data_IF_842475655444
#
_entry.id   IF_842475655444
#
_cell.length_a   1.000
_cell.length_b   1.000
_cell.length_c   1.000
_cell.angle_alpha   90.00
_cell.angle_beta   90.00
_cell.angle_gamma   90.00
#
_symmetry.space_group_name_H-M   'P 1'
#
loop_
_entity.id
_entity.type
_entity.pdbx_description
1 polymer ?
#
# COMPACT_ATOMS: atom_id res chain seq x y z
N UNK A 1 -39.95 13.91 33.58
CA UNK A 1 -39.63 13.63 32.43
C UNK A 1 -38.12 13.90 32.41
N UNK A 2 -37.55 12.77 32.19
CA UNK A 2 -35.82 13.07 31.86
C UNK A 2 -35.93 12.81 30.41
N UNK A 3 -35.63 13.56 29.69
CA UNK A 3 -34.90 13.43 28.13
C UNK A 3 -33.55 12.99 28.44
N UNK A 4 -33.39 11.74 27.92
CA UNK A 4 -31.94 10.79 27.29
C UNK A 4 -31.74 11.95 26.18
N UNK A 5 -31.06 12.56 26.34
CA UNK A 5 -30.40 13.08 25.04
C UNK A 5 -29.64 12.01 24.23
N UNK A 6 -29.55 11.38 23.23
CA UNK A 6 -29.04 10.48 22.47
C UNK A 6 -27.57 10.99 22.07
N UNK A 7 -26.77 9.95 21.53
CA UNK A 7 -25.12 10.44 21.64
C UNK A 7 -24.94 11.39 19.99
N UNK A 8 -24.65 12.35 20.20
CA UNK A 8 -24.47 13.12 19.04
C UNK A 8 -23.49 12.08 17.79
N UNK A 9 -24.50 11.87 16.73
CA UNK A 9 -23.87 11.50 15.67
C UNK A 9 -22.80 11.88 14.74
N UNK A 10 -22.07 13.01 15.37
CA UNK A 10 -20.66 13.74 14.81
C UNK A 10 -19.65 12.60 15.42
N UNK A 11 -19.63 11.59 16.38
CA UNK A 11 -18.57 11.18 17.13
C UNK A 11 -17.84 9.82 16.27
N UNK A 12 -19.02 9.56 15.14
CA UNK A 12 -18.83 8.32 14.28
C UNK A 12 -18.55 8.83 12.76
N UNK A 13 -18.36 10.41 12.51
CA UNK A 13 -18.08 10.74 11.05
C UNK A 13 -16.64 10.28 11.15
N UNK A 14 -16.16 9.79 9.75
CA UNK A 14 -14.63 9.89 9.06
C UNK A 14 -14.19 10.87 9.42
N UNK A 15 -12.60 11.10 9.72
CA UNK A 15 -11.73 12.21 10.45
C UNK A 15 -10.75 11.79 10.52
N UNK A 16 -9.58 12.66 10.19
CA UNK A 16 -8.11 12.28 10.08
C UNK A 16 -7.89 11.56 11.30
N UNK A 17 -8.16 11.50 12.43
CA UNK A 17 -8.34 10.98 13.39
C UNK A 17 -8.35 9.22 13.73
N UNK A 18 -9.51 9.33 13.27
CA UNK A 18 -9.90 7.65 13.06
C UNK A 18 -9.39 7.13 11.60
N UNK A 19 -9.18 7.63 10.64
CA UNK A 19 -8.07 7.34 9.62
C UNK A 19 -6.97 6.80 10.06
N UNK A 20 -5.63 7.73 11.06
CA UNK A 20 -4.52 7.71 11.28
C UNK A 20 -4.31 6.56 12.47
N UNK A 21 -5.80 6.45 13.11
CA UNK A 21 -5.94 5.01 14.01
C UNK A 21 -6.19 3.92 13.52
N UNK A 22 -7.12 3.96 12.23
CA UNK A 22 -6.91 2.62 11.66
C UNK A 22 -5.53 2.27 10.61
N UNK A 23 -5.35 3.35 10.02
CA UNK A 23 -3.70 3.30 9.80
C UNK A 23 -2.38 2.77 10.77
N UNK A 24 -2.40 3.41 11.86
CA UNK A 24 -1.72 3.00 12.88
C UNK A 24 -1.81 1.42 13.69
N UNK A 25 -3.34 1.17 13.69
CA UNK A 25 -3.44 -0.44 13.45
C UNK A 25 -3.17 -1.23 12.32
N UNK A 26 -3.37 -0.75 11.43
CA UNK A 26 -2.42 -2.05 10.11
C UNK A 26 -0.87 -1.76 10.07
N UNK A 27 -0.06 -0.73 10.43
CA UNK A 27 1.16 -0.55 9.77
C UNK A 27 2.11 -1.66 10.69
N UNK A 28 1.64 -2.11 12.21
CA UNK A 28 2.89 -3.25 12.82
C UNK A 28 2.55 -4.45 11.84
N UNK A 29 1.48 -4.60 11.47
CA UNK A 29 1.25 -5.91 11.06
C UNK A 29 1.85 -6.11 9.32
N UNK A 30 1.81 -4.65 8.47
CA UNK A 30 2.89 -5.11 7.47
C UNK A 30 4.27 -5.07 7.58
N UNK A 31 4.36 -4.19 8.73
CA UNK A 31 6.27 -4.15 8.97
C UNK A 31 6.23 -5.15 9.74
N UNK A 32 5.93 -6.10 10.91
CA UNK A 32 6.21 -7.69 10.69
C UNK A 32 6.41 -8.28 9.50
N UNK A 33 5.36 -8.21 8.81
CA UNK A 33 5.59 -8.65 7.40
C UNK A 33 7.18 -8.77 6.55
N UNK A 34 7.21 -7.59 6.45
CA UNK A 34 8.45 -7.10 5.45
C UNK A 34 9.92 -7.12 6.17
N UNK A 35 9.78 -7.14 7.79
CA UNK A 35 11.16 -7.26 8.60
C UNK A 35 11.27 -8.95 7.80
N UNK A 36 10.43 -9.81 8.24
CA UNK A 36 10.54 -11.16 8.01
C UNK A 36 11.39 -11.66 6.66
N UNK A 37 11.20 -10.71 5.31
CA UNK A 37 11.68 -10.79 4.44
C UNK A 37 12.81 -9.75 3.99
N UNK A 38 13.24 -9.15 5.17
CA UNK A 38 13.90 -8.24 5.10
C UNK A 38 13.84 -6.95 4.15
N UNK A 39 12.48 -6.75 3.83
CA UNK A 39 12.70 -5.76 2.66
C UNK A 39 11.87 -4.31 3.66
N UNK A 40 11.69 -3.63 2.96
CA UNK A 40 11.50 -2.00 3.68
C UNK A 40 10.26 -1.57 2.75
N UNK A 41 9.83 -0.71 3.12
CA UNK A 41 8.36 -0.21 2.76
C UNK A 41 8.30 0.49 1.72
N UNK A 42 9.24 0.93 1.02
CA UNK A 42 9.88 1.19 0.35
C UNK A 42 9.99 0.48 -1.58
N UNK A 43 10.92 -0.80 -0.84
CA UNK A 43 10.55 -2.06 -1.50
C UNK A 43 9.66 -2.32 -2.00
N UNK A 44 8.69 -3.06 -0.86
CA UNK A 44 7.50 -3.31 -1.10
C UNK A 44 6.66 -2.65 -1.76
N UNK A 45 6.12 -1.79 -1.92
CA UNK A 45 5.51 -1.19 -2.88
C UNK A 45 6.50 -1.01 -4.21
N UNK A 46 7.62 -0.82 -4.58
CA UNK A 46 7.84 -1.05 -6.00
C UNK A 46 7.28 -2.73 -5.77
N UNK A 47 7.25 -3.29 -5.37
CA UNK A 47 7.22 -5.03 -5.72
C UNK A 47 6.09 -5.10 -6.07
N UNK A 48 4.90 -4.27 -5.14
CA UNK A 48 3.58 -4.89 -5.45
C UNK A 48 3.50 -3.48 -6.97
N UNK A 49 3.48 -2.62 -7.07
CA UNK A 49 3.62 -1.73 -8.00
C UNK A 49 4.23 -2.80 -8.93
N UNK A 50 4.59 -2.93 -9.30
CA UNK A 50 5.20 -4.12 -10.47
C UNK A 50 4.63 -5.60 -10.81
N UNK A 51 3.75 -6.17 -9.82
CA UNK A 51 3.00 -7.10 -9.46
C UNK A 51 1.41 -6.59 -10.31
N UNK A 52 1.11 -5.33 -9.67
CA UNK A 52 -0.29 -4.54 -10.25
C UNK A 52 -0.02 -4.04 -11.67
N UNK A 53 1.15 -4.11 -12.04
CA UNK A 53 1.41 -3.81 -13.51
C UNK A 53 1.41 -5.24 -14.58
N UNK A 54 1.10 -6.18 -13.60
CA UNK A 54 1.18 -7.52 -14.89
C UNK A 54 2.44 -7.85 -14.72
N UNK A 55 3.11 -7.78 -13.54
CA UNK A 55 4.55 -8.09 -13.48
C UNK A 55 5.83 -7.20 -14.13
N UNK A 56 5.63 -6.57 -14.62
CA UNK A 56 6.89 -5.36 -15.73
C UNK A 56 6.36 -4.12 -15.86
N UNK A 57 7.17 -3.68 -15.30
CA UNK A 57 6.91 -1.80 -15.74
C UNK A 57 8.16 -1.28 -16.20
N UNK A 58 8.39 -0.07 -16.68
CA UNK A 58 9.23 1.22 -17.22
C UNK A 58 10.21 1.39 -15.91
N UNK A 59 10.86 1.34 -15.53
CA UNK A 59 12.01 1.60 -14.34
C UNK A 59 11.58 3.21 -13.57
N UNK A 60 11.32 3.62 -14.39
CA UNK A 60 11.43 5.19 -13.91
C UNK A 60 10.27 5.55 -13.77
N UNK A 61 9.01 5.38 -14.98
CA UNK A 61 7.73 5.82 -13.98
C UNK A 61 7.27 4.93 -12.71
N UNK A 62 8.03 3.85 -12.86
CA UNK A 62 7.97 3.17 -11.50
C UNK A 62 7.98 3.59 -10.35
N UNK A 63 9.32 4.15 -10.21
CA UNK A 63 10.03 5.29 -9.13
C UNK A 63 9.42 6.24 -8.96
N UNK A 64 9.07 7.19 -10.41
CA UNK A 64 7.95 8.22 -10.05
C UNK A 64 6.33 7.65 -9.41
N UNK A 65 5.81 6.56 -9.67
CA UNK A 65 4.54 6.33 -8.58
C UNK A 65 5.36 5.82 -7.38
N UNK A 66 6.38 5.45 -7.11
CA UNK A 66 7.04 5.18 -5.80
C UNK A 66 6.34 6.01 -4.78
N UNK A 67 8.08 6.85 -5.25
CA UNK A 67 8.00 8.30 -4.95
C UNK A 67 6.56 9.09 -4.56
N UNK A 68 5.78 9.03 -5.58
CA UNK A 68 4.06 9.55 -5.27
C UNK A 68 3.66 9.02 -3.77
N UNK A 69 3.50 7.93 -4.48
CA UNK A 69 2.77 6.93 -3.22
C UNK A 69 2.84 6.79 -1.54
N UNK A 70 4.64 7.29 -1.46
CA UNK A 70 5.55 6.88 -0.18
C UNK A 70 5.54 8.91 -0.19
N UNK A 71 5.25 9.98 -0.38
CA UNK A 71 6.00 10.93 -0.79
C UNK A 71 7.23 11.39 0.26
N UNK A 72 7.94 10.21 -0.85
CA UNK A 72 9.47 10.26 -0.54
C UNK A 72 10.22 10.74 -1.77
N UNK A 73 11.15 11.38 -2.06
CA UNK A 73 12.13 11.24 -3.37
C UNK A 73 12.31 10.50 -4.47
N UNK A 74 12.39 11.33 -5.33
CA UNK A 74 12.58 10.35 -6.23
C UNK A 74 13.94 9.02 -6.62
N UNK A 75 15.03 9.76 -5.86
CA UNK A 75 16.00 9.10 -5.89
C UNK A 75 15.98 7.42 -5.19
N UNK A 76 15.26 8.13 -3.80
CA UNK A 76 15.00 7.15 -2.62
C UNK A 76 14.29 6.10 -3.15
N UNK A 77 13.33 6.63 -3.74
CA UNK A 77 12.67 5.03 -4.73
C UNK A 77 13.80 4.48 -6.07
N UNK A 78 14.22 5.48 -6.70
CA UNK A 78 15.05 4.33 -7.54
C UNK A 78 16.19 3.52 -6.78
N UNK A 79 16.87 3.81 -5.67
CA UNK A 79 17.36 3.15 -5.18
C UNK A 79 16.66 1.72 -4.51
N UNK A 80 15.48 1.87 -3.77
CA UNK A 80 14.79 0.78 -3.68
C UNK A 80 14.54 0.22 -4.54
N UNK A 81 14.15 0.17 -5.91
CA UNK A 81 14.37 -0.36 -7.39
C UNK A 81 15.34 -1.32 -7.48
N UNK A 82 16.69 -0.30 -7.73
CA UNK A 82 17.83 -1.06 -7.83
C UNK A 82 18.19 -2.46 -6.84
N UNK A 83 17.73 -1.65 -5.46
CA UNK A 83 18.06 -3.13 -4.27
C UNK A 83 17.28 -4.46 -4.29
N UNK A 84 16.22 -4.11 -4.77
CA UNK A 84 15.30 -5.60 -5.71
C UNK A 84 15.81 -5.74 -6.62
N UNK A 85 16.60 -5.28 -7.51
CA UNK A 85 16.76 -5.88 -8.48
C UNK A 85 18.74 -6.57 -8.16
N UNK A 86 19.30 -6.27 -7.06
CA UNK A 86 20.41 -6.75 -6.73
C UNK A 86 20.17 -7.67 -5.75
N UNK A 87 18.82 -7.87 -5.08
CA UNK A 87 18.52 -8.75 -4.51
C UNK A 87 17.54 -10.26 -5.24
N UNK A 88 17.81 -9.82 -6.55
CA UNK A 88 16.84 -11.05 -7.60
C UNK A 88 15.26 -10.91 -7.62
N UNK A 89 14.82 -9.84 -6.55
CA UNK A 89 12.97 -9.53 -7.16
C UNK A 89 12.27 -9.17 -7.91
N UNK A 90 13.70 -7.97 -8.54
CA UNK A 90 13.68 -7.61 -9.96
C UNK A 90 14.41 -7.93 -10.94
N UNK A 91 14.35 -8.12 -11.86
CA UNK A 91 15.37 -8.27 -12.84
C UNK A 91 14.86 -7.38 -14.51
N UNK A 92 15.74 -6.97 -15.14
CA UNK A 92 15.46 -6.23 -16.46
C UNK A 92 14.68 -7.10 -17.41
N UNK A 93 13.52 -6.39 -17.84
CA UNK A 93 12.99 -7.00 -18.58
C UNK A 93 13.73 -7.41 -20.16
N UNK A 94 14.16 -8.70 -20.30
CA UNK A 94 14.78 -9.09 -21.23
C UNK A 94 16.03 -8.12 -21.78
N UNK A 95 16.21 -7.61 -22.79
CA UNK A 95 17.09 -6.67 -23.30
C UNK A 95 16.88 -5.24 -23.14
N UNK A 96 15.40 -4.91 -22.89
CA UNK A 96 15.17 -3.30 -22.61
C UNK A 96 15.65 -3.13 -20.90
N UNK A 97 16.60 -2.86 -20.44
CA UNK A 97 16.82 -1.84 -19.01
C UNK A 97 16.18 -0.66 -18.79
N UNK A 98 15.36 -0.42 -19.88
CA UNK A 98 14.28 0.62 -19.07
C UNK A 98 13.10 0.07 -18.86
N UNK A 99 12.80 -1.36 -18.43
CA UNK A 99 12.56 -1.86 -17.75
C UNK A 99 12.27 -2.63 -16.65
N UNK A 100 12.00 -3.14 -15.82
CA UNK A 100 12.34 -4.25 -14.73
C UNK A 100 10.95 -5.05 -14.33
N UNK A 101 11.15 -6.46 -14.55
CA UNK A 101 10.29 -7.29 -14.09
C UNK A 101 10.82 -8.06 -12.91
N UNK A 102 9.30 -8.70 -12.06
CA UNK A 102 9.50 -9.66 -11.10
C UNK A 102 10.33 -11.18 -11.61
N UNK A 103 10.48 -11.49 -10.80
CA UNK A 103 11.74 -12.81 -10.92
C UNK A 103 10.52 -13.72 -10.13
N UNK A 104 10.92 -15.32 -10.56
CA UNK A 104 10.12 -15.61 -9.52
C UNK A 104 9.90 -15.81 -8.09
N UNK A 105 11.29 -15.72 -7.65
CA UNK A 105 11.89 -14.75 -6.60
C UNK A 105 10.89 -14.00 -5.75
N UNK A 106 10.80 -13.07 -6.75
CA UNK A 106 10.21 -11.61 -6.62
C UNK A 106 8.31 -11.73 -6.53
N UNK A 107 7.67 -13.17 -7.48
CA UNK A 107 6.74 -13.06 -7.36
C UNK A 107 6.44 -13.90 -6.06
N UNK A 108 7.19 -14.91 -5.67
CA UNK A 108 7.35 -15.36 -4.23
C UNK A 108 7.18 -14.88 -3.00
N UNK A 109 7.97 -13.80 -3.12
CA UNK A 109 7.65 -12.57 -1.90
C UNK A 109 6.37 -12.02 -1.81
N UNK A 110 6.45 -11.50 -2.82
CA UNK A 110 4.98 -10.84 -2.89
C UNK A 110 3.97 -11.28 -2.34
N UNK A 111 3.31 -12.36 -3.26
CA UNK A 111 2.57 -13.47 -2.42
C UNK A 111 2.35 -13.92 -1.62
N UNK A 112 3.72 -14.39 -0.70
CA UNK A 112 4.25 -14.80 0.97
C UNK A 112 3.41 -12.87 1.56
N UNK A 113 4.04 -12.09 1.30
CA UNK A 113 3.54 -10.90 2.10
C UNK A 113 1.98 -10.98 1.98
N UNK A 114 1.46 -10.28 0.68
CA UNK A 114 -0.03 -10.25 0.15
C UNK A 114 -1.09 -11.24 0.82
N UNK A 115 -0.25 -12.60 0.94
CA UNK A 115 -1.54 -13.56 2.11
C UNK A 115 -1.08 -13.51 3.45
N UNK A 116 -0.10 -13.00 3.74
CA UNK A 116 0.17 -12.60 4.89
C UNK A 116 -0.35 -11.41 5.78
N UNK A 117 -0.84 -10.48 4.66
CA UNK A 117 -1.49 -9.21 5.04
C UNK A 117 -3.08 -9.67 4.79
N UNK A 118 -3.41 -10.49 3.87
CA UNK A 118 -4.83 -11.01 3.74
C UNK A 118 -5.48 -11.89 4.76
N UNK A 119 -4.22 -12.56 5.36
CA UNK A 119 -4.96 -13.29 6.55
C UNK A 119 -4.58 -12.33 7.74
N UNK A 120 -4.02 -11.95 7.93
CA UNK A 120 -3.81 -10.98 9.25
C UNK A 120 -4.58 -9.99 9.18
N UNK A 121 -4.96 -9.22 8.49
CA UNK A 121 -6.60 -8.62 8.74
C UNK A 121 -7.70 -9.25 8.28
N UNK A 122 -7.79 -10.40 7.85
CA UNK A 122 -9.09 -10.84 7.44
C UNK A 122 -9.95 -10.74 9.30
N UNK A 123 -9.45 -11.10 10.00
CA UNK A 123 -10.61 -11.01 11.11
C UNK A 123 -10.72 -9.66 11.34
N UNK A 124 -10.41 -8.28 10.97
CA UNK A 124 -10.50 -7.05 11.34
C UNK A 124 -11.40 -6.46 10.52
N UNK A 125 -11.92 -7.13 9.26
CA UNK A 125 -12.83 -7.23 8.00
C UNK A 125 -14.13 -7.90 8.45
N UNK A 126 -13.97 -8.89 9.09
CA UNK A 126 -14.77 -10.10 9.41
C UNK A 126 -15.98 -9.70 9.54
N UNK A 127 -17.42 -9.84 8.65
CA UNK A 127 -18.71 -9.57 9.61
C UNK A 127 -19.01 -7.87 9.27
N UNK A 128 -18.27 -7.37 8.34
CA UNK A 128 -18.75 -5.95 7.97
C UNK A 128 -19.50 -6.20 6.75
N UNK A 129 -19.91 -5.29 6.99
CA UNK A 129 -20.98 -5.45 5.45
C UNK A 129 -20.39 -4.94 4.14
N UNK A 130 -20.42 -5.67 2.81
CA UNK A 130 -20.04 -5.11 1.88
C UNK A 130 -20.44 -3.89 1.22
N UNK A 131 -21.61 -3.14 1.30
CA UNK A 131 -21.68 -1.84 0.84
C UNK A 131 -21.10 -1.36 1.99
N UNK A 132 -20.61 -1.28 2.95
CA UNK A 132 -20.33 -0.24 4.00
C UNK A 132 -18.74 -0.30 3.69
N UNK A 133 -18.29 -1.35 3.00
CA UNK A 133 -16.70 -1.44 3.16
C UNK A 133 -16.42 -0.60 1.46
N UNK A 134 -17.67 -0.45 0.72
CA UNK A 134 -17.27 0.04 -0.89
C UNK A 134 -17.73 1.33 -0.44
N UNK A 135 -18.57 1.51 0.97
CA UNK A 135 -18.92 3.28 1.00
C UNK A 135 -17.34 3.98 1.67
N UNK A 136 -16.96 3.00 2.44
CA UNK A 136 -15.60 3.79 3.10
C UNK A 136 -14.22 3.86 2.14
N UNK A 137 -13.97 2.58 1.24
CA UNK A 137 -13.27 2.68 -0.20
C UNK A 137 -13.89 4.09 -0.98
N UNK A 138 -14.56 4.30 -1.31
CA UNK A 138 -15.21 5.14 -2.44
C UNK A 138 -14.84 6.66 -1.64
N UNK A 139 -14.74 6.55 0.03
CA UNK A 139 -14.97 7.99 0.35
C UNK A 139 -13.30 8.29 0.19
N UNK A 140 -12.57 7.41 1.10
CA UNK A 140 -10.84 7.45 1.23
C UNK A 140 -10.37 7.56 -0.06
N UNK A 141 -10.63 7.17 -1.53
CA UNK A 141 -10.34 7.75 -2.45
C UNK A 141 -10.70 8.74 -3.11
N UNK A 142 -11.85 9.16 -2.69
CA UNK A 142 -12.58 10.60 -3.17
C UNK A 142 -11.36 11.66 -2.34
N UNK A 143 -11.30 11.56 -0.89
CA UNK A 143 -10.30 12.12 0.26
C UNK A 143 -8.83 12.07 -0.67
N UNK A 144 -8.28 11.07 -0.39
CA UNK A 144 -7.04 10.82 -0.96
C UNK A 144 -6.92 11.93 -2.64
N UNK A 145 -7.76 11.99 -3.82
CA UNK A 145 -7.47 12.46 -4.82
C UNK A 145 -7.22 14.00 -4.39
N UNK A 146 -8.35 14.30 -3.57
CA UNK A 146 -8.86 16.02 -3.42
C UNK A 146 -7.69 16.30 -2.55
N UNK A 147 -6.47 15.54 -1.85
CA UNK A 147 -5.28 15.41 -0.89
C UNK A 147 -4.53 15.93 -2.34
N UNK A 148 -4.14 14.95 -2.72
CA UNK A 148 -2.87 15.26 -3.66
C UNK A 148 -3.07 16.10 -5.15
N UNK A 149 -4.44 16.56 -5.27
CA UNK A 149 -4.64 17.60 -6.12
C UNK A 149 -3.87 19.09 -5.80
N UNK A 150 -3.72 18.96 -4.06
CA UNK A 150 -3.42 20.33 -3.50
C UNK A 150 -1.98 20.67 -3.46
N UNK A 151 -1.36 19.37 -3.61
CA UNK A 151 0.09 19.04 -3.55
C UNK A 151 0.54 18.22 -4.92
N UNK A 152 0.16 18.52 -6.12
CA UNK A 152 0.53 18.55 -7.35
C UNK A 152 0.98 19.62 -8.05
#
# INVERSE_FOLDING_TARGET
>A
MTTSAAPSSSALSLNPQILGRAENAHAPILQRLLTATGLGMTQWVGLKFTAAAGGSAGRDRLAGRVADALRTDLAAAATALAELTDAGLLAESGDDVTRVALTDAGQAVHDRISSGISEAIGHAYAGIPAEDLLTAGRVLTLITERLNARHA
#
